data_IF_774731841610
#
_entry.id   IF_774731841610
#
_cell.length_a   1.000
_cell.length_b   1.000
_cell.length_c   1.000
_cell.angle_alpha   90.00
_cell.angle_beta   90.00
_cell.angle_gamma   90.00
#
_symmetry.space_group_name_H-M   'P 1'
#
loop_
_entity.id
_entity.type
_entity.pdbx_description
1 polymer ?
#
# COMPACT_ATOMS: atom_id res chain seq x y z
N UNK A 1 -1.78 3.68 -33.60
CA UNK A 1 -0.74 3.05 -33.15
C UNK A 1 1.00 3.76 -32.99
N UNK A 2 0.86 3.45 -31.83
CA UNK A 2 2.16 4.06 -31.20
C UNK A 2 3.34 3.80 -32.26
N UNK A 3 4.01 4.06 -33.22
CA UNK A 3 5.51 4.07 -33.67
C UNK A 3 6.09 3.13 -32.55
N UNK A 4 7.18 1.99 -33.36
CA UNK A 4 8.10 1.35 -32.95
C UNK A 4 9.32 2.35 -32.07
N UNK A 5 9.18 3.35 -32.47
CA UNK A 5 10.48 4.03 -31.54
C UNK A 5 9.67 5.11 -30.45
N UNK A 6 8.43 5.35 -30.91
CA UNK A 6 7.92 5.78 -29.49
C UNK A 6 7.45 4.84 -28.42
N UNK A 7 7.23 3.43 -28.46
CA UNK A 7 7.00 2.52 -27.65
C UNK A 7 8.20 2.35 -26.93
N UNK A 8 9.37 2.17 -27.77
CA UNK A 8 10.83 2.41 -27.09
C UNK A 8 11.56 3.39 -26.37
N UNK A 9 10.94 4.34 -26.62
CA UNK A 9 10.97 6.02 -25.33
C UNK A 9 10.13 5.82 -24.50
N UNK A 10 9.17 5.54 -24.40
CA UNK A 10 8.11 5.29 -23.18
C UNK A 10 9.09 4.24 -22.32
N UNK A 11 9.12 3.06 -23.14
CA UNK A 11 9.63 1.81 -21.77
C UNK A 11 11.28 2.30 -21.66
N UNK A 12 12.12 2.69 -22.03
CA UNK A 12 12.93 3.57 -21.67
C UNK A 12 12.92 5.00 -20.50
N UNK A 13 11.61 5.83 -20.54
CA UNK A 13 11.51 6.57 -19.76
C UNK A 13 10.98 5.89 -18.54
N UNK A 14 9.95 4.67 -18.60
CA UNK A 14 9.68 4.18 -17.59
C UNK A 14 10.34 3.15 -16.91
N UNK A 15 11.77 2.75 -17.53
CA UNK A 15 12.62 2.07 -16.77
C UNK A 15 13.61 2.96 -16.51
N UNK A 16 13.45 3.92 -15.93
CA UNK A 16 14.34 5.10 -15.71
C UNK A 16 13.78 5.87 -14.89
N UNK A 17 12.55 6.12 -14.37
CA UNK A 17 11.63 6.42 -13.59
C UNK A 17 11.91 5.16 -12.11
N UNK A 18 11.64 3.67 -12.94
CA UNK A 18 11.97 3.04 -11.64
C UNK A 18 12.83 2.68 -11.31
N UNK A 19 14.11 2.65 -12.10
CA UNK A 19 15.49 2.82 -11.24
C UNK A 19 15.85 3.93 -10.35
N UNK A 20 14.93 5.22 -10.55
CA UNK A 20 14.70 6.22 -9.43
C UNK A 20 13.78 5.89 -8.41
N UNK A 21 12.79 5.52 -8.51
CA UNK A 21 11.87 5.13 -7.44
C UNK A 21 13.28 3.83 -6.51
N UNK A 22 13.52 2.92 -7.11
CA UNK A 22 14.43 2.17 -6.36
C UNK A 22 15.22 2.32 -5.86
N UNK A 23 16.47 3.10 -6.26
CA UNK A 23 17.41 4.08 -5.56
C UNK A 23 16.61 4.85 -4.19
N UNK A 24 15.73 6.04 -4.37
CA UNK A 24 15.14 6.50 -3.52
C UNK A 24 14.13 5.69 -2.09
N UNK A 25 13.86 4.33 -2.57
CA UNK A 25 13.50 3.44 -1.28
C UNK A 25 14.73 2.83 -0.81
N UNK A 26 15.84 2.55 -1.75
CA UNK A 26 17.21 2.88 -0.26
C UNK A 26 17.26 3.27 0.34
N UNK A 27 17.81 4.79 0.04
CA UNK A 27 17.66 5.71 0.19
C UNK A 27 17.08 6.11 1.39
N UNK A 28 16.12 6.51 1.76
CA UNK A 28 14.99 6.29 2.40
C UNK A 28 14.89 5.33 3.53
N UNK A 29 15.11 3.99 3.22
CA UNK A 29 15.27 2.97 3.97
C UNK A 29 16.08 2.89 4.82
N UNK A 30 17.55 3.31 4.14
CA UNK A 30 18.67 3.70 5.01
C UNK A 30 19.13 4.57 5.88
N UNK A 31 18.50 5.70 5.56
CA UNK A 31 18.85 7.22 5.85
C UNK A 31 17.64 8.18 6.67
N UNK A 32 16.46 7.65 6.34
CA UNK A 32 15.27 7.98 6.94
C UNK A 32 15.11 9.11 5.73
N UNK A 33 13.84 9.72 5.86
CA UNK A 33 13.57 11.28 4.92
C UNK A 33 14.43 12.37 5.09
N UNK A 34 13.87 12.71 6.13
CA UNK A 34 14.84 13.79 6.93
C UNK A 34 16.39 14.16 5.96
N UNK A 35 17.17 12.75 7.01
CA UNK A 35 18.75 12.95 6.16
C UNK A 35 19.45 12.84 4.73
N UNK A 36 18.18 12.13 4.48
CA UNK A 36 18.39 11.48 2.61
C UNK A 36 18.23 12.92 1.44
N UNK A 37 19.32 13.03 0.83
CA UNK A 37 19.46 13.90 -0.06
C UNK A 37 18.76 13.31 -1.61
N UNK A 38 19.13 14.31 -2.59
CA UNK A 38 18.70 14.05 -3.84
C UNK A 38 20.41 14.05 -4.65
N UNK A 39 21.49 13.98 -3.94
CA UNK A 39 22.30 13.91 -4.67
C UNK A 39 22.58 11.86 -4.09
N UNK A 40 22.42 11.86 -2.58
CA UNK A 40 22.01 10.50 -2.61
C UNK A 40 21.26 9.39 -3.65
N UNK A 41 20.04 9.99 -4.13
CA UNK A 41 19.33 9.15 -5.16
C UNK A 41 20.09 9.23 -6.18
N UNK A 42 20.98 10.51 -6.63
CA UNK A 42 21.66 10.41 -7.81
C UNK A 42 22.74 9.15 -8.02
N UNK A 43 23.63 9.22 -6.78
CA UNK A 43 24.65 8.26 -6.83
C UNK A 43 23.94 7.11 -7.19
N UNK A 44 22.83 6.56 -6.67
CA UNK A 44 22.29 5.18 -6.30
C UNK A 44 21.67 5.07 -7.93
N UNK A 45 20.99 5.66 -8.27
CA UNK A 45 20.34 5.34 -9.25
C UNK A 45 21.10 5.56 -10.86
N UNK A 46 22.18 6.51 -10.90
CA UNK A 46 22.49 7.11 -11.88
C UNK A 46 21.89 7.50 -13.12
N UNK A 47 21.02 8.30 -12.32
CA UNK A 47 20.15 8.94 -13.42
C UNK A 47 20.75 10.55 -13.02
N UNK A 48 20.70 11.70 -13.95
CA UNK A 48 21.08 12.71 -13.92
C UNK A 48 20.20 13.40 -12.88
N UNK A 49 20.65 14.59 -11.75
CA UNK A 49 19.69 15.10 -10.89
C UNK A 49 18.72 16.00 -11.86
N UNK A 50 18.84 16.85 -12.95
CA UNK A 50 18.11 16.91 -13.65
C UNK A 50 16.86 16.27 -14.09
N UNK A 51 16.76 14.96 -14.49
CA UNK A 51 15.90 13.36 -14.71
C UNK A 51 15.41 13.56 -13.23
N UNK A 52 15.89 13.41 -12.47
CA UNK A 52 14.70 13.27 -11.28
C UNK A 52 14.17 14.14 -10.90
N UNK A 53 14.41 15.57 -11.43
CA UNK A 53 13.74 16.16 -10.97
C UNK A 53 12.44 16.72 -11.91
N UNK A 54 12.70 16.52 -13.21
CA UNK A 54 12.05 16.53 -14.42
C UNK A 54 10.58 15.30 -13.96
N UNK A 55 11.64 13.77 -13.40
CA UNK A 55 9.69 13.08 -13.72
C UNK A 55 9.52 13.40 -12.49
N UNK A 56 9.82 13.57 -11.61
CA UNK A 56 9.51 13.66 -10.05
C UNK A 56 9.14 14.70 -9.58
N UNK A 57 9.50 16.28 -9.18
CA UNK A 57 9.42 17.63 -9.23
C UNK A 57 10.15 17.19 -8.06
N UNK A 58 10.51 17.00 -6.76
CA UNK A 58 11.44 17.40 -5.58
C UNK A 58 11.71 15.88 -4.72
N UNK A 59 11.96 15.78 -3.92
CA UNK A 59 11.97 14.72 -2.92
C UNK A 59 10.82 14.63 -1.90
N UNK A 60 9.59 15.29 -2.25
CA UNK A 60 8.52 14.82 -0.98
C UNK A 60 8.08 14.67 -2.74
N UNK A 61 7.95 14.48 -3.62
CA UNK A 61 7.19 13.91 -4.87
C UNK A 61 7.31 12.96 -4.63
N UNK A 62 9.16 12.79 -4.62
CA UNK A 62 9.53 11.39 -4.80
C UNK A 62 8.69 10.46 -3.64
N UNK A 63 8.83 10.56 -2.93
CA UNK A 63 8.27 9.72 -1.50
C UNK A 63 6.89 9.34 -1.65
N UNK A 64 6.44 10.30 -2.05
CA UNK A 64 4.51 10.25 -2.67
C UNK A 64 4.77 9.19 -3.76
N UNK A 65 5.34 9.13 -4.75
CA UNK A 65 5.45 8.27 -6.22
C UNK A 65 6.02 6.92 -5.52
N UNK A 66 6.65 6.82 -4.08
CA UNK A 66 6.84 5.64 -3.63
C UNK A 66 5.80 4.77 -3.28
N UNK A 67 4.81 6.53 -2.31
CA UNK A 67 3.97 5.76 -1.53
C UNK A 67 2.74 5.41 -2.61
N UNK A 68 2.58 5.82 -3.79
CA UNK A 68 1.28 5.29 -4.96
C UNK A 68 2.08 4.14 -5.87
N UNK A 69 3.21 3.72 -5.96
CA UNK A 69 3.78 2.46 -6.16
C UNK A 69 3.78 1.33 -5.28
N UNK A 70 3.72 1.43 -4.10
CA UNK A 70 3.18 0.90 -3.04
C UNK A 70 1.57 0.56 -3.06
N UNK A 71 1.46 1.69 -3.18
CA UNK A 71 -1.09 1.25 -2.96
C UNK A 71 -1.01 0.77 -4.48
N UNK A 72 -0.03 1.03 -5.44
CA UNK A 72 -1.01 0.38 -6.78
C UNK A 72 -0.54 -1.25 -6.73
N UNK A 73 0.77 -1.33 -5.86
CA UNK A 73 1.30 -2.88 -6.10
C UNK A 73 -0.19 -3.64 -5.08
N UNK A 74 -0.29 -3.06 -4.12
CA UNK A 74 -1.48 -3.80 -3.11
C UNK A 74 -2.57 -3.73 -3.44
N UNK A 75 -3.26 -2.64 -4.46
CA UNK A 75 -4.58 -2.80 -5.31
C UNK A 75 -4.56 -3.53 -6.35
N UNK A 76 -3.83 -4.00 -7.51
CA UNK A 76 -3.31 -5.03 -8.00
C UNK A 76 -3.47 -6.56 -7.53
N UNK A 77 -2.77 -6.90 -5.98
CA UNK A 77 -2.96 -7.97 -5.78
C UNK A 77 -3.94 -8.43 -5.26
N UNK A 78 -4.83 -7.30 -4.62
CA UNK A 78 -6.42 -7.41 -4.12
C UNK A 78 -6.92 -8.10 -5.48
N UNK A 79 -7.38 -7.15 -6.30
CA UNK A 79 -7.54 -7.47 -7.55
C UNK A 79 -7.59 -8.68 -8.14
N UNK A 80 -5.96 -8.82 -8.54
CA UNK A 80 -6.03 -10.68 -9.18
C UNK A 80 -6.55 -11.70 -7.63
N UNK A 81 -6.60 -11.74 -6.76
CA UNK A 81 -7.39 -12.10 -5.24
C UNK A 81 -8.43 -12.75 -5.60
N UNK A 82 -8.94 -11.33 -6.41
CA UNK A 82 -10.71 -11.35 -6.36
C UNK A 82 -10.74 -12.12 -7.55
N UNK A 83 -10.54 -12.07 -8.90
CA UNK A 83 -10.29 -12.39 -10.33
C UNK A 83 -9.63 -14.09 -10.22
N UNK A 84 -9.76 -14.55 -9.33
CA UNK A 84 -8.92 -16.42 -9.25
C UNK A 84 -9.85 -16.73 -8.15
N UNK A 85 -10.51 -15.74 -7.14
CA UNK A 85 -11.83 -16.82 -6.40
C UNK A 85 -13.10 -16.35 -7.41
N UNK A 86 -13.64 -15.66 -8.23
CA UNK A 86 -14.62 -15.71 -8.88
C UNK A 86 -15.70 -15.33 -8.28
N UNK A 87 -15.95 -15.14 -7.38
CA UNK A 87 -17.22 -14.85 -6.17
C UNK A 87 -18.01 -13.52 -6.32
N UNK A 88 -19.24 -13.35 -6.33
CA UNK A 88 -20.23 -12.51 -7.04
C UNK A 88 -20.88 -12.55 -5.42
N UNK A 89 -21.22 -10.96 -4.93
CA UNK A 89 -21.65 -11.17 -4.04
C UNK A 89 -23.04 -11.57 -3.78
N UNK A 90 -23.89 -12.66 -4.19
CA UNK A 90 -25.25 -13.04 -4.22
C UNK A 90 -25.57 -13.43 -2.69
N UNK A 91 -25.10 -13.47 -1.85
CA UNK A 91 -25.41 -13.80 -0.57
C UNK A 91 -24.51 -12.72 0.43
N UNK A 92 -25.22 -12.79 1.63
CA UNK A 92 -24.51 -11.77 2.61
C UNK A 92 -23.09 -13.34 3.49
N UNK A 93 -23.70 -14.55 3.25
CA UNK A 93 -22.05 -15.78 3.42
C UNK A 93 -20.88 -15.27 2.17
N UNK A 94 -21.60 -14.79 0.33
CA UNK A 94 -20.02 -14.72 -0.43
C UNK A 94 -19.96 -12.69 -0.01
N UNK A 95 -20.21 -12.34 0.44
CA UNK A 95 -20.22 -10.85 0.83
C UNK A 95 -18.80 -10.81 1.77
N UNK A 96 -19.07 -11.85 3.18
CA UNK A 96 -18.28 -12.01 4.06
C UNK A 96 -16.66 -13.07 3.49
N UNK A 97 -17.21 -13.66 2.58
CA UNK A 97 -15.63 -14.47 2.06
C UNK A 97 -15.05 -13.09 1.09
N UNK A 98 -15.94 -12.51 0.24
CA UNK A 98 -15.15 -11.68 -0.08
C UNK A 98 -14.33 -10.31 0.74
N UNK A 99 -14.53 -10.21 1.57
CA UNK A 99 -14.46 -9.14 2.81
C UNK A 99 -12.94 -10.30 3.28
N UNK A 100 -12.82 -11.14 3.77
CA UNK A 100 -12.00 -11.54 4.04
C UNK A 100 -11.18 -11.97 3.24
N UNK A 101 -10.89 -12.33 1.88
CA UNK A 101 -10.20 -12.55 1.01
C UNK A 101 -9.51 -10.89 0.34
N UNK A 102 -10.22 -10.18 0.57
CA UNK A 102 -9.57 -8.71 0.40
C UNK A 102 -8.48 -8.35 1.75
N UNK A 103 -8.87 -8.84 2.83
CA UNK A 103 -7.93 -8.78 4.02
C UNK A 103 -7.04 -9.23 4.17
N UNK A 104 -7.26 -11.02 3.88
CA UNK A 104 -6.23 -11.45 3.41
C UNK A 104 -5.20 -11.26 2.40
N UNK A 105 -4.93 -10.56 0.85
CA UNK A 105 -4.68 -10.12 0.06
C UNK A 105 -4.58 -8.94 -0.19
N UNK A 106 -4.95 -7.98 1.52
CA UNK A 106 -3.98 -6.55 1.32
C UNK A 106 -2.76 -7.04 2.54
N UNK A 107 -2.99 -7.51 3.44
CA UNK A 107 -2.15 -8.41 4.64
C UNK A 107 -1.02 -8.80 3.92
N UNK A 108 -1.14 -9.72 2.96
CA UNK A 108 -0.01 -10.51 2.25
C UNK A 108 0.79 -9.68 1.31
N UNK A 109 0.19 -8.44 0.73
CA UNK A 109 0.68 -7.64 -0.54
C UNK A 109 1.31 -6.46 0.92
N UNK A 110 1.04 -6.37 1.98
CA UNK A 110 1.65 -5.59 3.01
C UNK A 110 3.28 -5.80 3.10
N UNK A 111 3.04 -7.26 3.77
CA UNK A 111 4.11 -7.98 3.55
C UNK A 111 4.61 -7.98 2.79
N UNK A 112 4.76 -8.56 0.90
CA UNK A 112 5.65 -8.64 0.28
C UNK A 112 6.39 -7.69 -0.07
N UNK A 113 5.28 -6.12 0.42
CA UNK A 113 6.34 -5.10 -0.28
C UNK A 113 6.94 -4.29 1.18
N UNK A 114 6.89 -5.10 2.27
CA UNK A 114 6.86 -4.70 3.89
C UNK A 114 8.35 -3.64 3.71
N UNK A 115 9.43 -3.73 3.08
CA UNK A 115 10.08 -2.45 3.06
C UNK A 115 9.98 -1.18 2.78
N UNK A 116 9.70 -1.11 1.59
CA UNK A 116 8.57 0.25 1.40
C UNK A 116 7.33 0.75 2.46
N UNK A 117 6.57 -0.76 3.15
CA UNK A 117 5.50 -0.36 3.87
C UNK A 117 6.71 0.40 5.28
N UNK A 118 7.93 0.11 5.62
CA UNK A 118 8.41 0.40 6.87
C UNK A 118 9.21 1.81 6.39
N UNK A 119 9.35 2.23 5.25
CA UNK A 119 10.05 3.24 4.62
C UNK A 119 8.63 4.76 5.00
N UNK A 120 7.55 3.71 4.73
CA UNK A 120 6.13 4.98 4.41
C UNK A 120 5.58 5.03 6.20
N UNK A 121 5.91 3.82 7.30
CA UNK A 121 5.89 4.28 8.68
C UNK A 121 6.57 4.20 9.69
N UNK A 122 7.54 4.63 9.02
CA UNK A 122 9.14 5.25 10.36
C UNK A 122 8.70 6.70 11.11
N UNK A 123 7.77 7.58 10.92
CA UNK A 123 7.12 8.56 11.08
C UNK A 123 8.46 9.73 10.89
N UNK A 124 9.21 9.51 10.16
CA UNK A 124 10.34 10.46 9.07
C UNK A 124 9.94 10.41 7.79
N UNK A 125 8.81 11.24 7.55
CA UNK A 125 7.88 11.41 6.52
C UNK A 125 7.71 12.80 6.27
N UNK A 126 7.48 13.15 4.84
CA UNK A 126 7.39 14.78 4.80
C UNK A 126 5.99 15.32 5.25
N UNK A 127 5.41 16.64 5.70
CA UNK A 127 5.17 17.07 6.13
C UNK A 127 3.60 16.84 5.62
N UNK A 128 2.58 16.91 6.26
CA UNK A 128 1.07 15.65 5.93
C UNK A 128 1.34 14.72 5.08
N UNK A 129 2.09 14.11 4.82
CA UNK A 129 1.74 12.68 4.29
C UNK A 129 0.95 11.60 5.19
N UNK A 130 0.76 11.45 6.39
CA UNK A 130 0.41 10.68 7.58
C UNK A 130 -1.27 11.11 6.93
N UNK A 131 -1.52 12.66 6.74
CA UNK A 131 -3.00 12.38 6.86
C UNK A 131 -3.55 11.88 5.32
N UNK A 132 -2.61 12.10 4.11
CA UNK A 132 -2.74 12.13 2.52
C UNK A 132 -3.25 10.02 3.01
N UNK A 133 -2.05 9.95 3.51
CA UNK A 133 -1.77 8.17 3.71
C UNK A 133 -2.93 7.29 4.79
N UNK A 134 -3.39 8.20 5.81
CA UNK A 134 -5.03 7.69 6.38
C UNK A 134 -6.21 8.56 5.89
N UNK A 135 -6.09 9.10 4.64
CA UNK A 135 -6.89 9.16 4.18
C UNK A 135 -7.53 8.33 3.13
N UNK A 136 -6.30 7.25 2.33
CA UNK A 136 -6.22 6.79 1.13
C UNK A 136 -6.88 5.76 2.49
N UNK A 137 -6.51 5.29 2.78
CA UNK A 137 -6.38 3.92 3.54
C UNK A 137 -7.90 3.86 4.19
N UNK A 138 -8.40 4.58 4.73
CA UNK A 138 -9.92 4.74 4.73
C UNK A 138 -10.71 5.05 3.57
N UNK A 139 -10.69 5.69 2.62
CA UNK A 139 -11.32 5.61 1.34
C UNK A 139 -11.24 3.98 1.06
N UNK A 140 -10.45 2.79 1.31
CA UNK A 140 -9.93 1.44 0.27
C UNK A 140 -10.78 1.07 1.28
N UNK A 141 -10.42 1.03 2.65
CA UNK A 141 -11.16 0.20 4.13
C UNK A 141 -13.23 0.57 3.62
N UNK A 142 -13.24 2.12 3.65
CA UNK A 142 -15.05 2.17 3.70
C UNK A 142 -15.43 1.41 2.39
N UNK A 143 -14.51 1.20 1.19
CA UNK A 143 -15.41 0.87 0.41
C UNK A 143 -15.25 -0.92 0.54
N UNK A 144 -14.77 -1.58 1.06
CA UNK A 144 -14.50 -3.04 1.58
C UNK A 144 -15.75 -3.02 2.58
N UNK A 145 -15.64 -2.20 3.57
CA UNK A 145 -16.66 -2.43 4.72
C UNK A 145 -18.28 -2.61 4.12
N UNK A 146 -18.72 -1.98 3.01
CA UNK A 146 -19.89 -1.78 2.28
C UNK A 146 -20.47 -3.34 2.55
N UNK A 147 -19.84 -4.57 2.23
CA UNK A 147 -20.50 -5.98 2.05
C UNK A 147 -20.63 -5.99 3.80
N UNK A 148 -20.38 -5.13 4.93
CA UNK A 148 -20.57 -5.57 6.33
C UNK A 148 -22.21 -5.12 6.70
N UNK A 149 -22.80 -4.25 5.88
CA UNK A 149 -23.63 -3.45 5.81
C UNK A 149 -24.26 -3.27 7.53
N UNK A 150 -23.19 -2.34 7.87
CA UNK A 150 -22.93 -1.79 9.22
C UNK A 150 -23.41 -0.62 9.21
N UNK A 151 -24.58 -0.42 10.22
CA UNK A 151 -25.47 0.95 10.09
C UNK A 151 -24.97 2.04 10.44
N UNK A 152 -25.90 3.28 10.39
CA UNK A 152 -25.34 4.52 10.36
C UNK A 152 -25.58 4.76 12.12
N UNK A 153 -25.98 4.42 12.89
CA UNK A 153 -25.69 4.37 14.59
C UNK A 153 -24.59 5.04 14.86
N UNK A 154 -24.49 5.16 15.85
CA UNK A 154 -23.35 5.78 16.89
C UNK A 154 -22.20 3.86 17.01
N UNK A 155 -22.88 2.90 17.05
CA UNK A 155 -21.80 1.83 17.60
C UNK A 155 -21.68 1.60 15.95
N UNK A 156 -22.68 1.54 14.96
CA UNK A 156 -22.07 1.24 13.42
C UNK A 156 -20.64 2.09 13.22
N UNK A 157 -20.84 3.60 13.48
CA UNK A 157 -20.11 4.17 13.59
C UNK A 157 -18.51 3.79 14.03
N UNK A 158 -18.69 3.56 15.38
CA UNK A 158 -17.43 3.46 16.55
C UNK A 158 -16.44 1.94 15.68
N UNK A 159 -17.93 1.29 15.22
CA UNK A 159 -17.28 -0.34 14.72
C UNK A 159 -16.45 0.45 13.64
N UNK A 160 -16.86 0.88 12.61
CA UNK A 160 -15.70 0.84 11.32
C UNK A 160 -14.62 1.55 11.43
N UNK A 161 -14.76 2.73 13.00
CA UNK A 161 -13.69 3.22 12.97
C UNK A 161 -12.64 1.90 13.71
N UNK A 162 -13.19 0.76 14.63
CA UNK A 162 -12.07 -0.30 14.99
C UNK A 162 -11.44 -1.18 13.75
N UNK A 163 -12.74 -1.32 12.84
CA UNK A 163 -12.20 -2.08 12.00
C UNK A 163 -11.07 -1.59 10.75
N UNK A 164 -11.18 -0.38 10.40
CA UNK A 164 -9.91 0.84 10.43
C UNK A 164 -8.96 0.34 11.32
N UNK A 165 -8.92 1.03 12.26
CA UNK A 165 -7.53 0.79 13.08
C UNK A 165 -7.53 -1.16 13.36
N UNK A 166 -8.01 -1.53 13.23
CA UNK A 166 -7.74 -2.94 13.32
C UNK A 166 -6.73 -3.41 12.08
N UNK A 167 -7.22 -3.38 10.68
CA UNK A 167 -6.51 -3.49 10.18
C UNK A 167 -4.98 -2.71 9.99
N UNK A 168 -4.93 -1.39 10.07
CA UNK A 168 -3.83 -0.50 9.85
C UNK A 168 -2.75 -1.16 11.62
N UNK A 169 -2.91 -1.27 12.35
CA UNK A 169 -2.19 -2.25 13.20
C UNK A 169 -1.97 -3.42 12.45
N UNK A 170 -2.78 -4.43 12.01
CA UNK A 170 -1.82 -6.07 11.53
C UNK A 170 -1.32 -5.51 10.26
N UNK A 171 -1.50 -4.55 9.54
CA UNK A 171 -0.47 -4.02 8.33
C UNK A 171 0.61 -3.60 8.58
N UNK A 172 0.90 -2.94 10.31
CA UNK A 172 2.12 -2.54 10.94
C UNK A 172 3.11 -3.85 11.02
N UNK A 173 2.29 -4.72 11.70
CA UNK A 173 3.01 -5.98 12.62
C UNK A 173 2.93 -6.56 11.26
N UNK A 174 2.61 -6.89 10.25
CA UNK A 174 2.32 -8.02 9.04
C UNK A 174 4.07 -7.45 8.61
N UNK A 175 4.25 -5.69 8.10
CA UNK A 175 5.69 -5.17 7.61
C UNK A 175 6.53 -5.59 8.55
N UNK A 176 6.35 -5.89 9.67
CA UNK A 176 7.21 -6.00 10.70
C UNK A 176 7.53 -7.23 11.01
N UNK A 177 7.16 -8.87 10.12
CA UNK A 177 7.69 -9.66 10.09
C UNK A 177 8.93 -10.19 8.92
N UNK A 178 9.79 -10.80 10.02
CA UNK A 178 10.50 -11.78 8.97
C UNK A 178 9.99 -13.06 8.37
N UNK A 179 9.17 -13.74 8.82
CA UNK A 179 8.76 -15.20 8.83
C UNK A 179 7.72 -14.82 8.41
N UNK A 180 7.43 -15.91 7.16
CA UNK A 180 5.84 -16.02 6.11
C UNK A 180 4.77 -16.63 7.96
N UNK A 181 4.98 -17.77 8.14
CA UNK A 181 4.34 -18.21 9.56
C UNK A 181 3.62 -16.72 10.02
N UNK A 182 4.57 -16.04 10.96
CA UNK A 182 4.15 -14.84 11.41
C UNK A 182 3.09 -14.33 11.15
N UNK A 183 3.26 -13.92 9.31
CA UNK A 183 2.02 -13.33 8.37
C UNK A 183 0.95 -13.73 8.47
N UNK A 184 1.13 -15.64 8.41
CA UNK A 184 -0.45 -16.11 8.43
C UNK A 184 -1.13 -16.31 9.52
N UNK A 185 -0.22 -16.32 10.60
CA UNK A 185 -0.66 -16.07 11.87
C UNK A 185 -1.53 -14.87 12.51
N UNK A 186 -0.65 -13.47 12.14
CA UNK A 186 -1.50 -12.46 12.00
C UNK A 186 -2.32 -11.86 10.86
N UNK A 187 -2.75 -12.57 9.90
CA UNK A 187 -3.72 -12.53 8.82
C UNK A 187 -4.83 -13.27 9.42
N UNK A 188 -4.85 -14.32 9.97
CA UNK A 188 -6.25 -15.55 10.67
C UNK A 188 -6.92 -14.97 11.21
N UNK A 189 -5.85 -14.09 12.51
CA UNK A 189 -6.34 -13.78 13.74
C UNK A 189 -7.32 -12.37 13.44
N UNK A 190 -6.89 -11.83 12.72
CA UNK A 190 -7.10 -10.56 11.86
C UNK A 190 -8.26 -10.08 11.52
N UNK A 191 -8.57 -11.46 10.67
CA UNK A 191 -9.83 -12.16 10.08
C UNK A 191 -11.12 -12.31 11.64
N UNK A 192 -10.53 -13.68 12.18
CA UNK A 192 -11.58 -14.01 13.40
C UNK A 192 -11.42 -12.57 14.68
N UNK A 193 -10.90 -11.89 14.62
CA UNK A 193 -11.13 -10.23 15.29
C UNK A 193 -12.27 -9.65 14.73
N UNK A 194 -11.81 -9.68 13.48
CA UNK A 194 -13.25 -8.96 12.55
C UNK A 194 -14.55 -9.35 12.87
N UNK A 195 -14.33 -11.13 12.79
CA UNK A 195 -16.08 -11.53 12.27
C UNK A 195 -16.40 -11.64 13.69
N UNK A 196 -15.59 -11.59 14.98
CA UNK A 196 -16.69 -11.53 16.20
C UNK A 196 -16.79 -10.15 16.92
N UNK A 197 -16.17 -8.96 15.77
CA UNK A 197 -16.35 -7.77 16.36
C UNK A 197 -17.95 -7.15 14.88
N UNK A 198 -18.44 -7.98 14.24
CA UNK A 198 -19.45 -7.98 12.92
C UNK A 198 -20.36 -8.75 13.66
N UNK A 199 -20.52 -10.03 14.28
CA UNK A 199 -21.69 -10.96 14.90
C UNK A 199 -22.57 -10.25 15.45
#
# INVERSE_FOLDING_TARGET
MATSAQARRWAKTGATQQRILDAATEVFATRGFTAATMADVVAGSGASIGSIYHHFGGKNELFLAIFEQMASAVDRRIEAAMERAGLEADTAADARRIFELRVRAYLEAMWENRRLARVLTSGDTPAGFEVARRDRMQAAFRSWMVVLELDRSVHGQLLRRVLVATMAESSLMVAGCENPDDVSAIVDATIEWIDRLTE
#
